data_IF_816870990335
#
_entry.id   IF_816870990335
#
_cell.length_a   1.000
_cell.length_b   1.000
_cell.length_c   1.000
_cell.angle_alpha   90.00
_cell.angle_beta   90.00
_cell.angle_gamma   90.00
#
_symmetry.space_group_name_H-M   'P 1'
#
loop_
_entity.id
_entity.type
_entity.pdbx_description
1 polymer ?
#
# COMPACT_ATOMS: atom_id res chain seq x y z
N UNK A 1 31.27 -47.36 -17.77
CA UNK A 1 30.75 -46.40 -18.73
C UNK A 1 29.37 -46.08 -18.16
N UNK A 2 28.69 -46.50 -19.39
CA UNK A 2 26.98 -46.23 -19.34
C UNK A 2 25.94 -46.07 -18.25
N UNK A 3 26.96 -46.91 -16.79
CA UNK A 3 26.11 -46.87 -15.67
C UNK A 3 26.46 -45.29 -14.76
N UNK A 4 27.79 -44.89 -14.95
CA UNK A 4 28.40 -44.08 -14.46
C UNK A 4 27.84 -42.49 -14.96
N UNK A 5 27.22 -42.72 -16.28
CA UNK A 5 26.11 -41.75 -17.00
C UNK A 5 25.19 -41.41 -16.64
N UNK A 6 24.43 -42.62 -16.60
CA UNK A 6 23.08 -42.34 -15.96
C UNK A 6 22.63 -42.04 -14.46
N UNK A 7 24.06 -42.83 -13.65
CA UNK A 7 23.80 -41.79 -12.11
C UNK A 7 24.07 -40.23 -12.35
N UNK A 8 24.88 -39.82 -13.26
CA UNK A 8 25.71 -38.19 -13.13
C UNK A 8 24.02 -37.60 -13.70
N UNK A 9 23.31 -38.31 -14.83
CA UNK A 9 22.21 -38.19 -15.42
C UNK A 9 21.18 -37.86 -13.95
N UNK A 10 21.37 -38.63 -13.52
CA UNK A 10 19.99 -38.47 -12.41
C UNK A 10 20.32 -37.63 -11.47
N UNK A 11 21.41 -37.18 -10.94
CA UNK A 11 22.30 -36.36 -9.87
C UNK A 11 21.34 -35.30 -10.24
N UNK A 12 21.90 -34.89 -11.74
CA UNK A 12 21.71 -33.62 -12.41
C UNK A 12 20.49 -33.25 -12.74
N UNK A 13 18.99 -34.51 -12.61
CA UNK A 13 17.96 -34.20 -12.61
C UNK A 13 17.64 -33.59 -11.70
N UNK A 14 18.24 -34.92 -10.63
CA UNK A 14 17.23 -34.19 -9.15
C UNK A 14 17.81 -33.14 -8.74
N UNK A 15 19.00 -32.62 -9.10
CA UNK A 15 19.93 -30.93 -8.35
C UNK A 15 18.74 -29.64 -9.05
N UNK A 16 18.38 -30.27 -10.41
CA UNK A 16 17.69 -29.38 -11.39
C UNK A 16 16.19 -29.16 -10.68
N UNK A 17 15.75 -30.41 -9.95
CA UNK A 17 14.42 -30.41 -9.07
C UNK A 17 14.07 -29.55 -8.22
N UNK A 18 15.04 -29.94 -7.62
CA UNK A 18 15.59 -28.83 -6.12
C UNK A 18 15.77 -27.64 -6.39
N UNK A 19 16.40 -27.06 -7.07
CA UNK A 19 16.72 -25.71 -7.26
C UNK A 19 15.37 -25.15 -8.27
N UNK A 20 14.48 -26.24 -8.77
CA UNK A 20 13.24 -25.33 -9.16
C UNK A 20 12.15 -24.94 -8.13
N UNK A 21 12.07 -26.22 -7.04
CA UNK A 21 11.71 -25.69 -6.01
C UNK A 21 11.44 -24.56 -5.61
N UNK A 22 12.98 -24.55 -4.95
CA UNK A 22 13.58 -23.41 -3.61
C UNK A 22 13.17 -22.15 -4.80
N UNK A 23 13.43 -22.23 -5.93
CA UNK A 23 12.74 -20.49 -6.91
C UNK A 23 11.51 -20.78 -6.79
N UNK A 24 10.46 -21.52 -6.71
CA UNK A 24 9.43 -21.97 -6.34
C UNK A 24 8.93 -20.62 -5.50
N UNK A 25 9.14 -21.40 -4.18
CA UNK A 25 9.05 -20.88 -3.16
C UNK A 25 9.22 -19.56 -2.84
N UNK A 26 10.42 -19.27 -3.75
CA UNK A 26 11.12 -17.77 -3.51
C UNK A 26 10.32 -16.82 -3.99
N UNK A 27 9.68 -16.79 -5.37
CA UNK A 27 8.99 -16.22 -6.23
C UNK A 27 7.25 -15.59 -5.52
N UNK A 28 6.98 -17.04 -5.15
CA UNK A 28 5.74 -17.36 -4.31
C UNK A 28 5.64 -16.44 -2.78
N UNK A 29 6.74 -16.24 -1.87
CA UNK A 29 7.04 -15.58 -0.90
C UNK A 29 6.80 -14.31 -0.90
N UNK A 30 8.07 -13.78 -2.22
CA UNK A 30 8.09 -12.59 -2.35
C UNK A 30 6.70 -12.02 -3.16
N UNK A 31 5.51 -12.40 -3.43
CA UNK A 31 3.99 -12.19 -4.22
C UNK A 31 3.36 -11.96 -2.80
N UNK A 32 3.48 -12.85 -1.75
CA UNK A 32 3.04 -13.05 -0.34
C UNK A 32 3.74 -11.89 0.76
N UNK A 33 4.52 -11.73 0.56
CA UNK A 33 5.11 -10.79 1.48
C UNK A 33 5.07 -9.23 1.06
N UNK A 34 4.20 -9.00 -0.30
CA UNK A 34 4.57 -7.81 -0.85
C UNK A 34 2.78 -7.66 -0.76
N UNK A 35 2.15 -8.88 -0.62
CA UNK A 35 0.90 -8.68 -0.54
C UNK A 35 0.22 -8.32 0.89
N UNK A 36 0.92 -9.10 2.02
CA UNK A 36 0.57 -8.80 3.37
C UNK A 36 1.27 -7.45 3.54
N UNK A 37 2.16 -6.74 3.25
CA UNK A 37 2.41 -5.80 3.45
C UNK A 37 1.59 -4.49 3.32
N UNK A 38 1.24 -4.66 1.85
CA UNK A 38 -0.06 -3.96 1.21
C UNK A 38 -1.25 -3.99 2.05
N UNK A 39 -1.90 -5.07 2.72
CA UNK A 39 -2.72 -5.27 3.56
C UNK A 39 -2.21 -4.39 4.65
N UNK A 40 -1.35 -4.63 5.48
CA UNK A 40 -0.50 -4.35 6.52
C UNK A 40 -1.21 -2.52 6.22
N UNK A 41 -0.62 -2.08 5.21
CA UNK A 41 -0.31 -0.53 5.26
C UNK A 41 -2.16 -0.10 4.92
N UNK A 42 -2.94 -0.75 4.34
CA UNK A 42 -3.94 -0.87 3.83
C UNK A 42 -4.90 -0.09 5.54
N UNK A 43 -4.56 -1.09 6.97
CA UNK A 43 -5.33 -1.41 7.85
C UNK A 43 -4.94 -0.11 8.69
N UNK A 44 -3.17 0.76 8.33
CA UNK A 44 -2.55 2.13 8.53
C UNK A 44 -3.23 2.95 8.22
N UNK A 45 -3.66 2.83 6.77
CA UNK A 45 -4.16 3.92 6.58
C UNK A 45 -5.57 4.24 6.70
N UNK A 46 -6.63 3.19 7.32
CA UNK A 46 -7.64 2.92 7.20
C UNK A 46 -8.15 3.80 8.88
N UNK A 47 -6.82 3.45 9.89
CA UNK A 47 -6.88 4.06 10.87
C UNK A 47 -6.90 6.45 10.57
N UNK A 48 -5.57 6.24 10.22
CA UNK A 48 -5.71 7.58 9.84
C UNK A 48 -6.63 8.55 8.85
N UNK A 49 -7.50 7.50 8.19
CA UNK A 49 -8.96 8.12 7.88
C UNK A 49 -9.46 9.00 8.98
N UNK A 50 -9.19 9.04 10.40
CA UNK A 50 -9.64 9.81 11.51
C UNK A 50 -9.29 11.30 11.67
N UNK A 51 -8.31 11.34 11.07
CA UNK A 51 -7.31 12.69 10.68
C UNK A 51 -7.70 13.52 9.92
N UNK A 52 -8.88 13.29 8.87
CA UNK A 52 -9.11 13.43 7.91
C UNK A 52 -10.94 13.54 7.91
N UNK A 53 -11.45 12.73 8.85
CA UNK A 53 -12.87 12.69 8.93
C UNK A 53 -13.59 13.75 9.63
N UNK A 54 -14.56 14.37 9.10
CA UNK A 54 -15.79 14.96 9.61
C UNK A 54 -16.83 14.54 10.35
N UNK A 55 -17.46 15.38 10.96
CA UNK A 55 -18.98 15.06 11.81
C UNK A 55 -19.52 14.59 10.54
N UNK A 56 -20.21 13.31 11.05
CA UNK A 56 -20.86 11.92 10.32
C UNK A 56 -20.41 11.20 9.75
N UNK A 57 -18.63 11.30 9.60
CA UNK A 57 -18.34 10.53 8.85
C UNK A 57 -18.14 8.93 9.57
N UNK A 58 -18.05 8.23 9.17
CA UNK A 58 -17.77 6.65 9.42
C UNK A 58 -16.49 6.42 9.64
N UNK A 59 -15.65 6.11 10.69
CA UNK A 59 -14.31 5.69 10.59
C UNK A 59 -14.01 3.93 11.43
N UNK A 60 -13.67 3.29 10.53
CA UNK A 60 -13.22 1.94 11.27
C UNK A 60 -11.74 1.95 12.43
N UNK A 61 -11.99 1.24 13.45
CA UNK A 61 -11.35 1.34 14.32
C UNK A 61 -10.48 0.10 14.39
N UNK A 62 -9.49 -0.05 15.53
CA UNK A 62 -8.39 -0.68 15.26
C UNK A 62 -9.08 -2.21 15.63
N UNK A 63 -10.21 -2.86 16.43
CA UNK A 63 -10.89 -3.75 16.37
C UNK A 63 -11.55 -4.04 14.95
N UNK A 64 -12.25 -3.40 14.05
CA UNK A 64 -13.26 -3.73 12.85
C UNK A 64 -14.34 -2.89 13.24
N UNK A 65 -14.37 -2.43 14.47
CA UNK A 65 -16.43 -1.97 14.62
C UNK A 65 -15.65 -0.67 13.71
N UNK A 66 -16.78 -0.12 13.92
CA UNK A 66 -17.18 0.86 12.66
C UNK A 66 -17.46 2.18 14.00
N UNK A 67 -17.25 3.72 14.14
CA UNK A 67 -17.25 4.42 14.84
C UNK A 67 -18.22 5.78 14.01
N UNK A 68 -19.07 6.45 14.31
CA UNK A 68 -19.52 7.90 13.82
C UNK A 68 -18.56 9.27 14.22
N UNK A 69 -18.01 9.47 13.55
CA UNK A 69 -17.21 10.81 14.46
C UNK A 69 -18.06 11.90 14.57
N UNK A 70 -18.73 12.34 15.93
CA UNK A 70 -19.71 13.23 16.45
C UNK A 70 -18.64 14.80 16.70
N UNK A 71 -19.73 15.59 16.02
CA UNK A 71 -19.50 17.47 16.44
C UNK A 71 -19.24 17.66 17.73
N UNK A 72 -20.33 16.48 19.26
CA UNK A 72 -20.28 17.05 20.25
C UNK A 72 -19.20 17.55 21.45
N UNK A 73 -17.84 17.16 20.77
CA UNK A 73 -17.01 17.93 21.96
C UNK A 73 -15.88 18.40 21.18
N UNK A 74 -15.66 19.16 20.29
CA UNK A 74 -14.37 20.27 19.59
C UNK A 74 -13.10 19.21 20.05
N UNK A 75 -13.41 17.76 20.10
CA UNK A 75 -11.95 17.37 20.46
C UNK A 75 -10.77 17.29 19.28
N UNK A 76 -9.78 17.61 19.28
CA UNK A 76 -8.42 17.66 18.26
C UNK A 76 -8.61 16.23 17.44
N UNK A 77 -8.52 15.88 16.58
CA UNK A 77 -7.74 15.07 15.37
C UNK A 77 -7.19 13.91 16.39
N UNK A 78 -5.88 13.86 16.50
CA UNK A 78 -5.01 13.37 16.77
C UNK A 78 -5.52 13.05 18.26
N UNK A 79 -6.07 13.48 19.27
CA UNK A 79 -6.94 13.25 20.38
C UNK A 79 -8.05 12.15 20.17
N UNK A 80 -8.73 12.23 19.27
CA UNK A 80 -9.69 11.64 18.75
C UNK A 80 -9.17 10.16 18.25
N UNK A 81 -8.17 10.11 17.12
CA UNK A 81 -7.41 9.23 16.79
C UNK A 81 -6.90 8.73 17.96
N UNK A 82 -6.23 9.10 18.92
CA UNK A 82 -5.40 8.09 20.09
C UNK A 82 -6.60 7.57 20.89
N UNK A 83 -7.62 8.22 21.43
CA UNK A 83 -8.82 7.44 21.90
C UNK A 83 -9.24 6.71 21.31
N UNK A 84 -9.17 6.39 19.94
CA UNK A 84 -9.90 5.29 19.09
C UNK A 84 -9.42 4.08 18.81
N UNK A 85 -8.27 4.14 18.83
CA UNK A 85 -6.85 3.57 18.61
C UNK A 85 -6.30 3.05 19.44
N UNK A 86 -6.14 3.60 20.15
CA UNK A 86 -5.15 3.38 21.97
C UNK A 86 -3.90 3.29 21.27
N UNK A 87 -2.98 4.28 20.41
CA UNK A 87 -2.29 4.41 19.73
C UNK A 87 -1.47 6.12 18.86
N UNK A 88 -0.86 6.22 18.95
CA UNK A 88 -0.37 7.50 18.37
C UNK A 88 -0.45 7.12 16.54
N UNK A 89 -0.89 8.27 16.14
CA UNK A 89 -1.04 8.44 14.53
C UNK A 89 0.35 8.52 13.91
N UNK A 90 1.05 9.16 14.53
CA UNK A 90 3.20 8.86 13.72
C UNK A 90 3.60 7.94 13.53
N UNK A 91 3.37 6.43 14.77
CA UNK A 91 3.49 5.60 14.55
C UNK A 91 2.89 4.71 13.13
N UNK A 92 1.58 5.03 12.73
CA UNK A 92 1.00 4.40 11.62
C UNK A 92 1.76 4.75 10.66
N UNK A 93 1.98 6.48 10.36
CA UNK A 93 2.83 6.84 9.15
C UNK A 93 4.08 6.38 9.43
N UNK A 94 4.81 6.08 10.38
CA UNK A 94 6.44 5.22 10.00
C UNK A 94 6.09 3.92 9.81
N UNK A 95 5.42 3.39 10.10
CA UNK A 95 5.20 1.94 9.35
C UNK A 95 4.61 2.20 8.10
N UNK A 96 3.89 2.53 7.68
CA UNK A 96 3.53 3.00 6.04
C UNK A 96 4.73 3.38 5.25
N UNK A 97 5.35 3.55 5.46
CA UNK A 97 6.52 4.24 5.12
C UNK A 97 8.13 3.10 5.03
N UNK A 98 7.78 2.44 6.50
CA UNK A 98 8.74 1.15 6.51
C UNK A 98 8.25 0.30 5.58
N UNK A 99 7.01 -0.03 5.49
CA UNK A 99 6.67 -0.85 4.51
C UNK A 99 6.46 -1.23 3.10
N UNK A 100 6.04 0.06 3.04
CA UNK A 100 6.76 1.04 1.36
C UNK A 100 7.87 0.44 1.04
N UNK A 101 8.84 1.08 1.77
CA UNK A 101 10.23 0.85 1.73
C UNK A 101 10.89 -0.67 1.63
N UNK A 102 10.59 -1.12 2.38
CA UNK A 102 10.56 -2.95 2.27
C UNK A 102 10.64 -3.63 1.00
N UNK A 103 9.28 -3.39 0.49
CA UNK A 103 8.40 -4.27 -0.55
C UNK A 103 8.64 -3.52 -1.88
N UNK A 104 9.83 -2.21 -2.05
CA UNK A 104 9.38 -1.93 -3.03
C UNK A 104 10.56 -2.50 -4.20
N UNK A 105 11.14 -3.18 -4.02
CA UNK A 105 12.18 -4.39 -4.79
C UNK A 105 10.93 -5.73 -4.98
N UNK A 106 9.95 -5.64 -4.40
CA UNK A 106 9.36 -7.47 -4.83
C UNK A 106 8.52 -7.34 -5.84
N UNK A 107 8.99 -6.58 -6.83
CA UNK A 107 8.82 -6.67 -8.54
C UNK A 107 9.21 -7.37 -9.46
N UNK A 108 9.91 -7.87 -9.05
CA UNK A 108 11.04 -8.84 -10.30
C UNK A 108 9.93 -9.43 -11.65
N UNK A 109 9.84 -9.77 -12.60
CA UNK A 109 9.51 -10.50 -14.10
C UNK A 109 9.19 -11.88 -13.14
N UNK A 110 9.67 -12.54 -12.44
CA UNK A 110 9.26 -13.71 -11.99
C UNK A 110 8.23 -13.85 -11.05
N UNK A 111 7.83 -13.13 -10.45
CA UNK A 111 6.56 -12.27 -9.75
C UNK A 111 5.66 -11.97 -10.34
N UNK A 112 5.33 -11.77 -11.58
CA UNK A 112 4.63 -12.39 -12.53
C UNK A 112 3.36 -12.73 -13.15
N UNK A 113 2.40 -12.11 -12.89
CA UNK A 113 0.85 -13.25 -13.17
C UNK A 113 1.43 -14.54 -14.18
N UNK A 114 2.15 -14.38 -14.89
CA UNK A 114 2.62 -15.71 -15.41
C UNK A 114 3.67 -16.37 -14.97
N UNK A 115 4.14 -16.46 -13.86
CA UNK A 115 4.38 -17.50 -13.18
C UNK A 115 4.52 -17.70 -11.45
N UNK A 116 3.45 -16.62 -11.18
CA UNK A 116 3.06 -16.77 -9.98
C UNK A 116 1.46 -16.38 -10.40
N UNK A 117 0.48 -17.25 -9.84
CA UNK A 117 -1.40 -17.27 -10.41
C UNK A 117 -1.84 -16.25 -9.06
N UNK A 118 -1.28 -16.29 -8.08
CA UNK A 118 -1.62 -15.70 -6.56
C UNK A 118 -1.68 -14.29 -6.73
N UNK A 119 -0.92 -13.99 -7.67
CA UNK A 119 -0.73 -12.12 -7.27
C UNK A 119 -2.06 -11.40 -8.35
N UNK A 120 -1.89 -10.21 -6.99
CA UNK A 120 -3.44 -9.11 -7.49
C UNK A 120 -2.88 -8.16 -8.36
N UNK A 121 -1.50 -8.22 -9.04
CA UNK A 121 -1.12 -7.03 -9.19
C UNK A 121 -1.37 -7.55 -10.88
N UNK A 122 -1.23 -6.23 -11.66
CA UNK A 122 -1.47 -6.44 -13.00
C UNK A 122 -0.63 -6.56 -14.50
N UNK A 123 -0.88 -7.28 -15.08
CA UNK A 123 0.41 -7.31 -16.15
C UNK A 123 1.10 -5.88 -16.26
N UNK A 124 0.50 -4.79 -16.63
CA UNK A 124 0.83 -3.37 -16.48
C UNK A 124 2.34 -3.57 -15.90
N UNK A 125 2.34 -3.93 -14.47
CA UNK A 125 3.17 -3.39 -14.22
C UNK A 125 4.84 -4.09 -14.75
N UNK A 126 5.05 -4.92 -15.03
CA UNK A 126 6.00 -5.54 -15.91
C UNK A 126 6.19 -5.03 -17.57
N UNK A 127 5.01 -4.88 -17.83
CA UNK A 127 4.52 -4.48 -19.77
C UNK A 127 5.43 -2.22 -19.53
N UNK A 128 4.78 -1.63 -18.32
CA UNK A 128 5.52 -0.42 -18.46
C UNK A 128 5.70 0.16 -17.15
N UNK A 129 7.05 -0.52 -16.92
CA UNK A 129 8.06 -0.58 -15.31
C UNK A 129 8.04 0.65 -15.25
N UNK A 130 8.38 1.76 -16.08
CA UNK A 130 8.29 3.14 -15.94
C UNK A 130 7.43 3.61 -14.94
N UNK A 131 5.76 3.63 -15.85
CA UNK A 131 4.92 4.40 -15.11
C UNK A 131 4.49 3.51 -13.76
N UNK A 132 4.46 2.39 -13.37
CA UNK A 132 4.68 1.68 -11.85
C UNK A 132 5.83 2.35 -11.10
N UNK A 133 6.83 2.36 -11.23
CA UNK A 133 7.98 3.28 -10.63
C UNK A 133 7.75 4.54 -10.48
N UNK A 134 7.54 5.37 -11.06
CA UNK A 134 6.88 6.26 -10.58
C UNK A 134 5.46 6.43 -9.82
N UNK A 135 4.38 5.42 -10.14
CA UNK A 135 3.32 5.62 -9.34
C UNK A 135 3.75 5.33 -7.80
N UNK A 136 4.59 4.07 -8.02
CA UNK A 136 4.98 3.24 -6.38
C UNK A 136 5.63 4.51 -5.78
N UNK A 137 6.47 5.48 -6.40
CA UNK A 137 7.52 6.24 -5.90
C UNK A 137 6.74 7.55 -5.48
N UNK A 138 5.75 7.96 -6.01
CA UNK A 138 5.01 9.15 -5.41
C UNK A 138 4.49 8.52 -3.73
N UNK A 139 4.06 7.25 -4.09
CA UNK A 139 3.43 6.94 -3.00
C UNK A 139 4.50 6.71 -1.44
N UNK A 140 5.68 6.49 -1.97
CA UNK A 140 6.86 6.39 -0.70
C UNK A 140 6.98 8.04 -0.32
N UNK A 141 6.71 8.86 -0.98
CA UNK A 141 7.30 10.10 -0.85
C UNK A 141 5.87 10.54 0.10
N UNK A 142 4.72 11.00 -0.34
CA UNK A 142 3.75 10.94 0.22
C UNK A 142 3.95 10.52 1.71
N UNK A 143 4.00 9.01 1.94
CA UNK A 143 4.32 8.33 3.35
C UNK A 143 5.71 9.30 3.90
N UNK A 144 6.70 9.37 3.35
CA UNK A 144 7.49 10.51 3.93
C UNK A 144 6.94 12.12 4.43
N UNK A 145 6.32 12.64 3.66
CA UNK A 145 5.91 13.95 3.58
C UNK A 145 4.98 13.95 4.63
N UNK A 146 4.22 12.62 5.27
CA UNK A 146 3.27 12.56 5.91
C UNK A 146 3.97 12.01 7.64
N UNK A 147 5.08 11.41 7.57
CA UNK A 147 6.10 11.64 8.78
C UNK A 147 6.77 12.64 8.92
N UNK A 148 6.98 13.37 7.94
CA UNK A 148 7.39 14.98 8.46
C UNK A 148 6.57 16.04 8.61
N UNK A 149 5.30 15.76 8.28
CA UNK A 149 3.92 16.90 8.86
C UNK A 149 3.91 16.65 10.32
N UNK A 150 3.86 14.91 10.66
CA UNK A 150 3.82 14.98 12.41
C UNK A 150 5.06 15.39 12.93
N UNK A 151 6.12 15.31 12.76
CA UNK A 151 7.38 15.84 13.33
C UNK A 151 7.20 17.23 13.34
N UNK A 152 6.65 17.90 12.33
CA UNK A 152 6.47 19.44 12.66
C UNK A 152 5.41 19.93 13.36
N UNK A 153 4.32 19.31 13.78
CA UNK A 153 3.05 18.94 14.72
C UNK A 153 2.20 19.78 13.75
N UNK A 154 2.26 19.87 12.34
CA UNK A 154 1.09 20.71 11.42
C UNK A 154 -0.16 20.52 11.44
N UNK A 155 -1.35 20.67 11.78
CA UNK A 155 -2.55 20.18 11.79
C UNK A 155 -2.83 19.63 10.29
N UNK A 156 -2.85 21.19 9.61
CA UNK A 156 -3.43 21.45 8.13
C UNK A 156 -2.21 20.40 7.23
N UNK A 157 -1.09 20.30 7.34
CA UNK A 157 -0.26 19.51 6.43
C UNK A 157 -0.21 18.04 7.09
N UNK A 158 -0.59 17.66 8.48
CA UNK A 158 -0.84 16.18 8.55
C UNK A 158 -2.01 15.86 7.48
N UNK A 159 -3.59 16.40 7.50
CA UNK A 159 -4.69 16.18 6.87
C UNK A 159 -4.44 16.02 5.46
N UNK A 160 -3.42 16.87 5.13
CA UNK A 160 -3.39 17.22 3.48
C UNK A 160 -2.73 16.05 3.03
N UNK A 161 -1.08 15.87 3.78
CA UNK A 161 -0.53 14.79 3.59
C UNK A 161 -1.16 12.92 3.72
N UNK A 162 -1.83 12.96 5.17
CA UNK A 162 -3.23 11.68 5.26
C UNK A 162 -3.73 11.66 3.21
N UNK A 163 -4.26 12.70 3.15
CA UNK A 163 -4.58 12.55 1.78
C UNK A 163 -4.11 12.51 0.81
N UNK A 164 -2.69 13.22 0.63
CA UNK A 164 -1.85 12.59 -0.73
C UNK A 164 -1.38 11.33 -0.43
N UNK A 165 -0.97 10.44 0.45
CA UNK A 165 -0.40 9.34 0.83
C UNK A 165 -1.89 8.52 0.04
N UNK A 166 -2.87 8.54 0.45
CA UNK A 166 -4.38 7.59 0.09
C UNK A 166 -4.51 8.07 -1.32
N UNK A 167 -4.57 9.10 -2.00
CA UNK A 167 -4.52 9.60 -3.83
C UNK A 167 -3.45 8.72 -4.48
N UNK A 168 -2.48 8.71 -4.23
CA UNK A 168 -1.21 8.27 -4.36
C UNK A 168 -1.11 6.66 -4.58
N UNK A 169 -1.79 6.06 -2.98
CA UNK A 169 -1.97 4.51 -3.64
C UNK A 169 -3.32 4.24 -4.35
N UNK A 170 -3.96 5.22 -4.19
CA UNK A 170 -5.38 4.41 -4.96
C UNK A 170 -4.88 4.99 -6.77
N UNK A 171 -4.21 5.76 -6.83
CA UNK A 171 -3.79 6.07 -8.34
C UNK A 171 -2.82 4.83 -9.29
N UNK A 172 -1.99 3.95 -8.16
CA UNK A 172 -1.38 3.07 -8.01
C UNK A 172 -2.25 2.03 -8.77
N UNK A 173 -3.27 1.76 -7.34
CA UNK A 173 -3.96 0.42 -7.50
C UNK A 173 -4.85 0.90 -9.00
N UNK A 174 -5.67 1.58 -9.33
CA UNK A 174 -6.33 2.20 -10.30
C UNK A 174 -5.93 1.15 -11.45
N UNK A 175 -4.32 2.09 -11.92
CA UNK A 175 -3.73 1.04 -12.70
C UNK A 175 -3.14 0.19 -12.86
N UNK A 176 -2.76 -0.71 -11.76
CA UNK A 176 -1.63 -1.14 -11.85
C UNK A 176 -2.53 -2.89 -10.64
N UNK A 177 -3.22 -2.69 -10.38
CA UNK A 177 -3.85 -3.65 -9.30
C UNK A 177 -5.43 -4.14 -10.13
N UNK A 178 -5.56 -5.61 -9.94
CA UNK A 178 -7.04 -6.39 -10.57
C UNK A 178 -8.03 -6.06 -9.38
N UNK A 179 -8.76 -4.87 -9.56
CA UNK A 179 -9.54 -4.40 -8.68
C UNK A 179 -10.65 -5.44 -8.37
N UNK A 180 -11.17 -5.90 -7.36
CA UNK A 180 -12.18 -6.64 -7.31
C UNK A 180 -13.51 -5.89 -7.41
N UNK A 181 -14.69 -6.76 -8.10
CA UNK A 181 -15.88 -5.96 -8.63
C UNK A 181 -16.25 -5.28 -6.64
N UNK A 182 -16.21 -6.06 -5.77
CA UNK A 182 -16.89 -5.76 -4.90
C UNK A 182 -15.89 -4.86 -4.18
N UNK A 183 -14.78 -4.31 -4.77
CA UNK A 183 -13.86 -3.17 -4.00
C UNK A 183 -13.74 -2.20 -4.98
N UNK A 184 -14.43 -2.22 -6.66
CA UNK A 184 -14.79 -1.15 -6.81
C UNK A 184 -14.64 0.25 -6.89
N UNK A 185 -15.47 -0.15 -5.67
CA UNK A 185 -16.03 2.00 -4.70
C UNK A 185 -14.85 2.47 -4.06
N UNK A 186 -13.91 1.21 -3.27
CA UNK A 186 -13.36 1.77 -2.37
C UNK A 186 -12.19 1.57 -2.72
N UNK A 187 -11.46 1.26 -4.03
CA UNK A 187 -9.83 1.19 -4.64
C UNK A 187 -10.20 2.10 -5.97
N UNK A 188 -11.14 2.05 -6.56
CA UNK A 188 -11.05 2.66 -8.49
C UNK A 188 -12.15 4.54 -7.86
N UNK A 189 -12.24 4.81 -6.49
CA UNK A 189 -12.08 6.07 -6.14
C UNK A 189 -10.62 6.59 -5.54
N UNK A 190 -9.84 5.70 -5.15
CA UNK A 190 -8.85 5.84 -4.16
C UNK A 190 -9.93 5.84 -3.22
N UNK A 191 -8.83 5.33 -2.09
CA UNK A 191 -9.81 5.64 -0.46
C UNK A 191 -10.16 7.03 0.15
N UNK A 192 -10.18 7.56 -0.61
CA UNK A 192 -10.33 9.56 -0.67
C UNK A 192 -11.86 9.11 -0.68
N UNK A 193 -12.40 8.53 -1.87
CA UNK A 193 -14.23 8.25 -2.53
C UNK A 193 -14.61 8.64 -1.27
N UNK A 194 -14.19 8.05 -0.02
CA UNK A 194 -15.23 8.35 1.13
C UNK A 194 -15.19 10.14 1.93
N UNK A 195 -13.75 10.08 1.92
CA UNK A 195 -13.91 11.85 2.70
C UNK A 195 -13.49 12.61 1.75
N UNK A 196 -15.31 13.74 1.86
CA UNK A 196 -14.67 14.99 1.10
C UNK A 196 -13.91 15.62 1.34
N UNK A 197 -12.80 15.90 2.35
CA UNK A 197 -11.47 16.47 2.59
C UNK A 197 -10.88 16.34 2.22
N UNK A 198 -10.26 15.00 1.20
CA UNK A 198 -9.18 14.93 0.47
C UNK A 198 -9.79 15.02 -1.04
N UNK A 199 -11.04 15.39 -1.56
CA UNK A 199 -11.64 15.76 -2.76
C UNK A 199 -10.49 17.47 -3.57
N UNK A 200 -10.51 18.59 -2.28
CA UNK A 200 -9.97 19.36 -2.70
C UNK A 200 -8.31 19.42 -3.39
N UNK A 201 -7.73 18.17 -2.61
CA UNK A 201 -6.67 17.78 -2.72
C UNK A 201 -6.12 17.00 -4.39
N UNK A 202 -7.37 16.39 -4.70
CA UNK A 202 -7.43 15.61 -5.71
C UNK A 202 -6.65 16.19 -6.97
N UNK A 203 -6.79 17.13 -7.47
CA UNK A 203 -6.32 17.85 -8.49
C UNK A 203 -4.85 17.97 -8.69
N UNK A 204 -4.53 18.64 -7.00
CA UNK A 204 -2.91 18.42 -7.15
C UNK A 204 -2.33 17.17 -7.52
N UNK A 205 -2.63 15.76 -7.08
CA UNK A 205 -2.26 14.58 -7.68
C UNK A 205 -2.87 14.11 -9.29
N UNK A 206 -3.68 15.29 -9.81
CA UNK A 206 -4.03 14.77 -11.32
C UNK A 206 -3.67 15.73 -11.95
N UNK A 207 -3.41 16.52 -12.06
CA UNK A 207 -2.76 17.94 -12.51
C UNK A 207 -1.47 18.16 -12.54
N UNK A 208 -0.94 18.07 -11.08
CA UNK A 208 0.47 18.20 -10.84
C UNK A 208 1.57 17.45 -10.27
N UNK A 209 1.82 15.92 -10.14
CA UNK A 209 2.01 15.22 -9.23
C UNK A 209 3.52 15.64 -9.01
N UNK A 210 4.28 16.65 -8.98
CA UNK A 210 5.34 16.91 -8.38
C UNK A 210 4.77 17.61 -6.72
N UNK A 211 3.94 17.85 -6.89
CA UNK A 211 3.61 18.74 -5.38
C UNK A 211 3.27 17.38 -4.63
N UNK A 212 3.45 16.21 -4.89
CA UNK A 212 4.29 14.93 -3.97
C UNK A 212 5.09 15.03 -3.42
N UNK A 213 5.85 15.58 -4.29
CA UNK A 213 7.83 15.31 -4.31
C UNK A 213 7.91 16.57 -3.68
N UNK A 214 7.72 17.09 -3.64
CA UNK A 214 7.80 19.13 -2.88
C UNK A 214 7.51 18.73 -1.47
#
# INVERSE_FOLDING_TARGET
MKIIINFLIMIFIFLSSVNNSFAEDEKQTMVDVRQQAMQAMWTRLERLATLIALPGDAVTTSDGSTIIISNQNNIEPLETYSLIHAREAELDGIEIANLLTQVENFWPRHTSVAHVKTTNAEKLVWIIPEAFARYYTDAVHASKNLNKAFKEKDPENIKRSVCMLALSCGRCHAAFRKVRFDNLRKEGRGWTGNYTACWSYKNEVTLNSTAIRE
#
